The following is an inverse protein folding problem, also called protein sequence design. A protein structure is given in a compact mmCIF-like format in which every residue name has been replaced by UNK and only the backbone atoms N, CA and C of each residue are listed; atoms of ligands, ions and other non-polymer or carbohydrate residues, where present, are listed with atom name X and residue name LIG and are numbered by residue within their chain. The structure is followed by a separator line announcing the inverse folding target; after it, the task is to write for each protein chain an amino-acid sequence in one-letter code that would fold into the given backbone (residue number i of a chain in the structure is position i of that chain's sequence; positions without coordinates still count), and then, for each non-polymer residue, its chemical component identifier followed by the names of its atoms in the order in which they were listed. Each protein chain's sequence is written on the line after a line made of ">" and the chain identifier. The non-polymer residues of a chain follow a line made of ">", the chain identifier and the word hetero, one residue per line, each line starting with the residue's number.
data_IF_593288695299
#
_entry.id   IF_593288695299
#
_cell.length_a   1.000
_cell.length_b   1.000
_cell.length_c   1.000
_cell.angle_alpha   90.00
_cell.angle_beta   90.00
_cell.angle_gamma   90.00
#
_symmetry.space_group_name_H-M   'P 1'
#
loop_
_entity.id
_entity.type
_entity.pdbx_description
1 polymer ?
#
# COMPACT_ATOMS: atom_id res chain seq x y z
N UNK A 1 -11.58 17.24 13.90
CA UNK A 1 -10.78 16.06 14.30
C UNK A 1 -12.32 15.60 13.89
N UNK A 2 -13.29 13.96 13.49
CA UNK A 2 -14.30 13.72 12.65
C UNK A 2 -15.76 14.18 13.70
N UNK A 3 -16.73 14.65 13.00
CA UNK A 3 -17.86 15.09 13.32
C UNK A 3 -18.36 14.46 14.09
N UNK A 4 -19.74 14.61 14.95
CA UNK A 4 -20.35 13.55 15.00
C UNK A 4 -21.24 12.62 14.19
N UNK A 5 -21.68 13.19 13.40
CA UNK A 5 -22.64 12.98 11.96
C UNK A 5 -21.48 11.85 11.33
N UNK A 6 -20.25 12.13 10.86
CA UNK A 6 -18.88 11.48 10.44
C UNK A 6 -18.96 9.92 10.98
N UNK A 7 -18.61 10.53 12.62
CA UNK A 7 -18.67 9.19 13.23
C UNK A 7 -19.77 8.07 13.44
N UNK A 8 -20.86 9.19 13.59
CA UNK A 8 -22.32 8.24 12.96
C UNK A 8 -22.62 7.10 11.93
N UNK A 9 -21.96 7.66 10.93
CA UNK A 9 -21.98 7.55 9.19
C UNK A 9 -20.90 6.23 9.45
N UNK A 10 -19.69 6.50 9.90
CA UNK A 10 -18.38 5.19 10.38
C UNK A 10 -19.33 4.22 10.87
N UNK A 11 -19.81 3.74 12.14
CA UNK A 11 -20.84 3.17 13.10
C UNK A 11 -21.62 2.45 12.24
N UNK A 12 -22.46 3.42 11.09
CA UNK A 12 -23.60 2.56 10.32
C UNK A 12 -23.16 1.98 9.09
N UNK A 13 -22.07 2.57 8.25
CA UNK A 13 -22.06 2.41 6.98
C UNK A 13 -20.38 1.33 7.01
N UNK A 14 -19.81 1.12 7.76
CA UNK A 14 -18.32 0.51 8.11
C UNK A 14 -17.29 1.48 7.65
N UNK A 15 -17.65 2.73 6.86
CA UNK A 15 -16.29 3.51 6.06
C UNK A 15 -16.88 4.85 6.19
N UNK A 16 -15.76 6.05 5.71
CA UNK A 16 -16.10 6.96 5.63
C UNK A 16 -15.48 7.96 4.80
N UNK A 17 -15.94 8.70 3.84
CA UNK A 17 -15.32 9.70 2.97
C UNK A 17 -14.85 10.56 3.87
N UNK A 18 -13.87 11.52 3.92
CA UNK A 18 -12.84 12.64 3.61
C UNK A 18 -12.23 13.24 3.05
N UNK A 19 -13.08 13.99 2.27
CA UNK A 19 -12.61 14.73 1.34
C UNK A 19 -11.08 15.75 1.96
N UNK A 20 -10.74 16.09 0.50
CA UNK A 20 -9.08 16.71 1.11
C UNK A 20 -8.33 16.88 2.09
N UNK A 21 -8.33 15.32 3.02
CA UNK A 21 -7.88 15.14 4.45
C UNK A 21 -6.40 15.22 4.05
N UNK A 22 -5.66 14.77 2.57
CA UNK A 22 -4.53 15.26 2.88
C UNK A 22 -3.99 16.39 1.36
N UNK A 23 -3.27 16.71 1.73
CA UNK A 23 -2.79 17.67 0.60
C UNK A 23 -2.25 17.69 -0.67
N UNK A 24 -2.53 17.64 -2.33
CA UNK A 24 -1.85 17.52 -3.47
C UNK A 24 -0.32 17.29 -3.79
N UNK A 25 0.14 18.08 -2.71
CA UNK A 25 1.42 17.81 -2.70
C UNK A 25 1.98 16.61 -1.90
N UNK A 26 0.91 16.21 -0.81
CA UNK A 26 1.66 14.96 0.03
C UNK A 26 1.44 13.77 -0.65
N UNK A 27 0.25 13.59 -1.88
CA UNK A 27 -0.48 12.98 -2.72
C UNK A 27 0.93 12.78 -3.94
N UNK A 28 1.63 13.57 -4.01
CA UNK A 28 2.65 14.06 -5.70
C UNK A 28 3.79 13.00 -4.90
N UNK A 29 4.05 13.29 -4.00
CA UNK A 29 5.35 12.91 -3.23
C UNK A 29 5.20 11.30 -3.15
N UNK A 30 4.09 10.73 -2.32
CA UNK A 30 4.01 9.39 -2.17
C UNK A 30 4.06 8.75 -3.93
N UNK A 31 3.73 9.47 -5.10
CA UNK A 31 3.40 9.23 -6.65
C UNK A 31 4.42 8.77 -6.76
N UNK A 32 5.37 9.89 -6.93
CA UNK A 32 6.65 10.58 -7.06
C UNK A 32 7.71 9.19 -6.72
N UNK A 33 8.17 8.83 -4.99
CA UNK A 33 8.48 7.61 -4.44
C UNK A 33 8.00 6.83 -4.72
N UNK A 34 6.68 5.93 -5.00
CA UNK A 34 6.59 4.51 -5.59
C UNK A 34 6.62 4.75 -6.94
N UNK A 35 7.19 5.50 -7.45
CA UNK A 35 8.09 5.72 -8.69
C UNK A 35 9.02 5.17 -8.76
N UNK A 36 9.90 6.32 -8.15
CA UNK A 36 11.52 5.33 -7.70
C UNK A 36 11.51 4.16 -7.43
N UNK A 37 10.58 4.06 -6.32
CA UNK A 37 10.51 2.31 -5.83
C UNK A 37 10.03 1.35 -6.72
N UNK A 38 9.62 1.76 -7.83
CA UNK A 38 8.96 0.48 -9.15
C UNK A 38 10.52 0.36 -9.79
N UNK A 39 10.51 1.50 -10.21
CA UNK A 39 11.94 1.93 -11.23
C UNK A 39 13.48 0.93 -10.58
N UNK A 40 13.79 1.61 -9.51
CA UNK A 40 14.79 1.04 -9.16
C UNK A 40 14.73 -1.01 -8.30
N UNK A 41 13.08 -1.17 -8.54
CA UNK A 41 13.11 -3.07 -8.47
C UNK A 41 13.21 -3.39 -9.51
N UNK A 42 14.00 -4.75 -9.08
CA UNK A 42 15.04 -5.94 -10.12
C UNK A 42 13.79 -6.87 -10.24
N UNK A 43 13.01 -6.92 -11.74
CA UNK A 43 11.93 -8.50 -11.81
C UNK A 43 12.55 -9.38 -11.90
N UNK A 44 14.25 -9.85 -11.80
CA UNK A 44 14.61 -11.07 -12.13
C UNK A 44 14.37 -11.55 -10.08
N UNK A 45 14.46 -10.68 -8.82
CA UNK A 45 14.27 -11.11 -7.88
C UNK A 45 13.26 -11.93 -7.44
N UNK A 46 12.34 -11.21 -8.12
CA UNK A 46 10.95 -12.22 -7.79
C UNK A 46 9.81 -11.98 -8.66
N UNK A 47 9.35 -12.65 -9.83
CA UNK A 47 8.27 -12.77 -10.47
C UNK A 47 6.75 -13.24 -9.81
N UNK A 48 6.80 -12.68 -8.50
CA UNK A 48 5.74 -13.29 -7.09
C UNK A 48 4.42 -12.23 -8.02
N UNK A 49 3.62 -12.88 -8.38
CA UNK A 49 2.21 -12.52 -8.99
C UNK A 49 1.19 -12.34 -7.53
N UNK A 50 0.47 -11.00 -7.41
CA UNK A 50 -0.35 -11.25 -6.35
C UNK A 50 -1.89 -11.76 -6.96
N UNK A 51 -2.09 -13.03 -6.74
CA UNK A 51 -3.72 -13.40 -7.25
C UNK A 51 -4.36 -14.28 -5.61
N UNK A 52 -5.57 -14.08 -5.78
CA UNK A 52 -6.58 -14.59 -4.72
C UNK A 52 -7.29 -16.34 -4.90
N UNK A 53 -6.42 -16.76 -6.20
CA UNK A 53 -7.20 -17.79 -6.63
C UNK A 53 -6.00 -19.07 -6.20
N UNK A 54 -5.16 -19.12 -6.53
CA UNK A 54 -3.99 -20.33 -6.39
C UNK A 54 -2.09 -19.35 -6.26
N UNK A 55 -2.58 -20.42 -5.00
CA UNK A 55 -0.60 -19.47 -4.13
C UNK A 55 -0.03 -20.23 -4.03
N UNK A 56 0.41 -20.51 -5.37
CA UNK A 56 1.21 -21.74 -5.51
C UNK A 56 2.75 -21.18 -4.72
N UNK A 57 3.17 -21.95 -3.59
CA UNK A 57 4.91 -22.22 -2.75
C UNK A 57 5.93 -21.06 -3.43
N UNK A 58 6.21 -20.93 -4.72
CA UNK A 58 6.87 -19.85 -4.48
C UNK A 58 6.69 -18.15 -4.63
N UNK A 59 5.20 -17.55 -4.63
CA UNK A 59 4.79 -16.89 -4.19
C UNK A 59 4.51 -16.53 -2.75
N UNK A 60 4.04 -17.33 -2.32
CA UNK A 60 3.75 -18.00 -0.98
C UNK A 60 5.54 -17.08 0.23
N UNK A 61 6.87 -17.95 -0.06
CA UNK A 61 7.80 -17.42 0.65
C UNK A 61 8.29 -15.91 0.18
N UNK A 62 8.07 -15.44 -0.78
CA UNK A 62 8.01 -13.64 -1.24
C UNK A 62 7.40 -13.04 -0.19
N UNK A 63 6.10 -13.58 -0.58
CA UNK A 63 5.13 -12.60 0.06
C UNK A 63 5.11 -12.66 1.53
N UNK A 64 5.20 -13.82 2.46
CA UNK A 64 5.38 -13.97 3.90
C UNK A 64 6.70 -13.59 4.27
N UNK A 65 7.44 -13.57 3.86
CA UNK A 65 9.08 -12.42 4.06
C UNK A 65 8.76 -11.24 3.81
N UNK A 66 7.63 -10.74 3.64
CA UNK A 66 7.34 -9.37 3.25
C UNK A 66 6.49 -8.29 4.12
N UNK A 67 6.09 -8.95 5.22
CA UNK A 67 5.94 -8.15 6.17
C UNK A 67 6.53 -7.01 6.80
N UNK A 68 8.20 -7.36 6.68
CA UNK A 68 8.92 -6.39 7.15
C UNK A 68 9.81 -6.06 6.38
N UNK A 69 9.76 -5.64 5.04
CA UNK A 69 10.21 -5.65 4.15
C UNK A 69 9.28 -4.26 2.88
N UNK A 70 9.87 -3.77 2.01
CA UNK A 70 9.09 -3.10 0.90
C UNK A 70 9.55 -3.84 -0.42
N UNK A 71 8.37 -4.83 -1.17
CA UNK A 71 8.66 -5.41 -2.37
C UNK A 71 7.68 -4.89 -3.09
N UNK A 72 7.68 -5.17 -4.49
CA UNK A 72 7.12 -4.88 -5.57
C UNK A 72 6.24 -6.80 -5.92
N UNK A 73 5.06 -6.38 -6.40
CA UNK A 73 4.07 -7.52 -6.74
C UNK A 73 3.46 -7.04 -8.14
N UNK A 74 3.81 -7.81 -8.73
CA UNK A 74 3.05 -7.96 -10.09
C UNK A 74 1.76 -8.28 -10.53
N UNK A 75 1.12 -7.24 -11.34
CA UNK A 75 -0.15 -7.76 -12.10
C UNK A 75 -0.47 -9.33 -12.06
N UNK A 76 -1.85 -10.29 -12.27
CA UNK A 76 -2.12 -12.06 -12.32
C UNK A 76 -1.32 -12.06 -13.92
N UNK A 77 -1.72 -10.41 -15.12
CA UNK A 77 -1.81 -10.80 -16.20
C UNK A 77 -0.26 -10.06 -16.58
N UNK A 78 0.60 -9.77 -15.78
CA UNK A 78 1.68 -9.04 -16.27
C UNK A 78 2.49 -9.61 -17.11
N UNK A 79 2.33 -11.05 -17.39
CA UNK A 79 3.48 -11.92 -18.38
C UNK A 79 2.87 -12.07 -19.44
N UNK A 80 3.22 -12.63 -20.44
CA UNK A 80 3.08 -13.35 -21.78
C UNK A 80 3.62 -14.57 -21.74
N UNK A 81 3.06 -15.28 -22.98
CA UNK A 81 3.25 -16.80 -22.91
C UNK A 81 4.71 -16.82 -22.72
N UNK A 82 5.80 -16.04 -23.15
CA UNK A 82 7.09 -16.32 -23.34
C UNK A 82 8.08 -15.72 -22.56
N UNK A 83 6.72 -15.15 -20.56
CA UNK A 83 7.75 -15.20 -19.86
C UNK A 83 7.69 -14.01 -19.42
N UNK A 84 7.87 -12.74 -20.87
CA UNK A 84 8.10 -11.46 -20.62
C UNK A 84 7.15 -10.13 -19.83
N UNK A 85 7.29 -9.62 -19.74
CA UNK A 85 6.09 -8.16 -19.31
C UNK A 85 5.38 -7.75 -20.80
N UNK A 86 4.03 -8.07 -20.46
CA UNK A 86 3.16 -6.83 -21.72
C UNK A 86 3.04 -5.75 -21.91
N UNK A 87 3.77 -5.15 -20.92
CA UNK A 87 3.74 -3.80 -20.63
C UNK A 87 5.11 -3.35 -19.91
N UNK A 88 4.83 -2.01 -19.56
CA UNK A 88 6.36 -1.23 -19.68
C UNK A 88 6.03 -1.63 -17.59
N UNK A 89 7.36 -2.21 -16.93
CA UNK A 89 7.14 -2.42 -15.93
C UNK A 89 6.44 -1.82 -14.50
N UNK A 90 6.66 -0.01 -14.78
CA UNK A 90 5.26 1.04 -13.96
C UNK A 90 3.98 0.72 -14.12
N UNK A 91 3.82 -0.17 -15.50
CA UNK A 91 2.29 -0.25 -15.36
C UNK A 91 1.99 -1.66 -15.13
N UNK A 92 3.32 -2.63 -14.40
CA UNK A 92 2.92 -4.02 -14.72
C UNK A 92 2.44 -4.48 -13.06
N UNK A 93 3.16 -3.36 -11.90
CA UNK A 93 2.82 -3.32 -10.68
C UNK A 93 1.78 -3.71 -10.16
N UNK A 94 0.99 -4.53 -9.08
CA UNK A 94 -0.31 -4.56 -8.70
C UNK A 94 -0.21 -3.64 -7.79
N UNK A 95 0.67 -3.97 -7.06
CA UNK A 95 0.84 -3.28 -5.36
C UNK A 95 2.66 -3.11 -4.91
N UNK A 96 3.07 -2.43 -3.60
CA UNK A 96 4.09 -2.10 -3.11
C UNK A 96 3.57 -2.65 -1.97
N UNK A 97 4.53 -3.57 -0.90
CA UNK A 97 5.02 -3.39 -0.03
C UNK A 97 5.39 -4.75 1.00
N UNK A 98 5.23 -4.63 2.36
CA UNK A 98 3.90 -3.93 3.22
C UNK A 98 4.90 -3.45 4.85
N UNK A 99 5.96 -2.69 4.77
CA UNK A 99 6.54 -1.78 5.55
C UNK A 99 7.20 -1.05 5.62
N UNK A 100 6.15 -0.30 4.11
CA UNK A 100 6.26 1.31 3.86
C UNK A 100 6.77 2.37 4.76
N UNK A 101 4.95 2.23 5.53
CA UNK A 101 5.29 3.39 6.74
C UNK A 101 6.81 3.20 7.50
N UNK A 102 7.28 1.94 8.06
CA UNK A 102 8.69 2.29 8.58
C UNK A 102 9.49 2.02 8.16
N UNK A 103 9.74 2.27 7.31
CA UNK A 103 10.89 1.74 6.06
C UNK A 103 11.75 2.74 5.01
N UNK A 104 10.65 3.53 4.76
CA UNK A 104 10.71 4.53 3.96
C UNK A 104 10.27 5.98 4.39
N UNK A 105 11.23 6.86 4.12
CA UNK A 105 10.56 8.23 4.95
C UNK A 105 9.67 9.07 4.32
N UNK A 106 8.97 8.91 2.88
CA UNK A 106 7.77 9.81 2.47
C UNK A 106 7.15 8.92 3.08
N UNK A 107 7.08 7.92 2.99
CA UNK A 107 5.43 7.31 2.95
C UNK A 107 5.38 6.87 4.90
N UNK A 108 6.50 7.34 5.29
CA UNK A 108 6.31 7.15 7.28
C UNK A 108 5.89 8.50 7.36
N UNK A 109 6.45 9.49 6.86
CA UNK A 109 5.74 11.17 7.29
C UNK A 109 4.71 11.07 6.72
N UNK A 110 4.31 10.66 6.18
CA UNK A 110 2.79 10.52 5.15
C UNK A 110 2.00 10.28 6.25
N UNK A 111 2.12 8.46 6.71
CA UNK A 111 1.36 7.81 7.80
C UNK A 111 1.55 8.12 9.09
N UNK A 112 2.91 8.43 9.63
CA UNK A 112 2.84 9.23 10.98
C UNK A 112 2.14 11.00 11.17
N UNK A 113 1.28 11.07 10.49
CA UNK A 113 0.41 12.15 10.30
C UNK A 113 -0.73 12.27 11.50
N UNK A 114 -0.17 13.15 12.50
CA UNK A 114 -0.88 12.95 13.46
C UNK A 114 -2.74 13.26 13.27
N UNK A 115 -2.97 14.01 12.12
CA UNK A 115 -4.39 14.30 11.73
C UNK A 115 -4.70 12.44 11.46
N UNK A 116 -4.04 11.32 11.04
CA UNK A 116 -4.67 9.93 11.27
C UNK A 116 -4.64 9.50 12.49
N UNK A 117 -3.52 9.62 13.54
CA UNK A 117 -4.19 8.93 14.87
C UNK A 117 -4.79 10.19 15.30
N UNK A 118 -5.46 11.34 15.10
CA UNK A 118 -6.39 11.62 15.59
C UNK A 118 -7.80 11.08 14.90
N UNK A 119 -7.96 11.16 13.74
CA UNK A 119 -9.29 10.14 13.17
C UNK A 119 -9.10 8.92 14.03
N UNK A 120 -8.26 8.23 14.08
CA UNK A 120 -7.86 6.77 14.58
C UNK A 120 -8.69 6.84 15.93
N UNK A 121 -8.08 7.85 16.41
CA UNK A 121 -9.08 7.70 18.37
C UNK A 121 -10.50 8.00 17.97
N UNK A 122 -10.79 9.02 16.93
CA UNK A 122 -12.05 9.14 16.92
C UNK A 122 -13.33 8.55 16.67
N UNK A 123 -12.33 7.38 15.66
CA UNK A 123 -13.12 6.41 15.57
C UNK A 123 -13.28 5.01 16.36
N UNK A 124 -12.52 5.39 17.65
CA UNK A 124 -12.49 4.53 19.34
C UNK A 124 -11.37 3.46 19.04
N UNK A 125 -10.31 3.65 18.52
CA UNK A 125 -8.83 3.17 18.66
C UNK A 125 -8.41 3.62 20.07
N UNK A 126 -8.18 2.76 20.97
CA UNK A 126 -7.24 3.50 22.10
C UNK A 126 -6.16 3.34 21.98
N UNK A 127 -5.49 2.87 21.39
CA UNK A 127 -3.73 2.42 21.33
C UNK A 127 -3.97 2.01 19.40
N UNK A 128 -3.91 2.90 18.75
CA UNK A 128 -3.44 2.74 17.16
C UNK A 128 -2.52 2.37 16.83
N UNK A 129 -2.26 1.42 16.92
CA UNK A 129 -1.30 0.37 15.65
C UNK A 129 -1.07 0.74 14.12
N UNK A 130 0.36 0.62 13.66
CA UNK A 130 0.22 0.66 12.20
C UNK A 130 0.70 -0.67 11.94
N UNK A 131 -0.38 -1.92 11.48
CA UNK A 131 0.27 -3.40 10.86
C UNK A 131 0.92 -3.67 9.49
N UNK A 132 0.29 -2.67 8.47
CA UNK A 132 0.86 -3.08 7.32
C UNK A 132 0.44 -1.48 6.37
N UNK A 133 1.44 -1.76 5.30
CA UNK A 133 0.82 -0.70 4.70
C UNK A 133 1.15 -1.06 3.15
N UNK A 134 0.54 -0.53 1.87
CA UNK A 134 0.86 -0.84 0.62
C UNK A 134 0.46 0.56 -0.05
#
# INVERSE_FOLDING_TARGET
>A
MLTPEQRDRFQRDGYIVIPNFKSADEIARLRARAGEIVDAFDPAESRAIFTTRDQARASDAWFLGSDNTIRCFFEEEAFGPDGQLKQAKALSINKIGHAMHDLDPVFKAFTHDAKLAAAARDLGLEQPQIWQSM
#
